data_IF_916016213612
#
_entry.id   IF_916016213612
#
_cell.length_a   1.000
_cell.length_b   1.000
_cell.length_c   1.000
_cell.angle_alpha   90.00
_cell.angle_beta   90.00
_cell.angle_gamma   90.00
#
_symmetry.space_group_name_H-M   'P 1'
#
loop_
_entity.id
_entity.type
_entity.pdbx_description
1 polymer ?
#
# COMPACT_ATOMS: atom_id res chain seq x y z
N UNK A 1 19.97 -55.98 -12.01
CA UNK A 1 19.81 -54.41 -11.46
C UNK A 1 18.58 -53.98 -11.96
N UNK A 2 17.81 -54.01 -10.60
CA UNK A 2 16.65 -52.74 -11.24
C UNK A 2 17.06 -51.27 -10.07
N UNK A 3 17.96 -51.36 -8.97
CA UNK A 3 18.28 -50.25 -8.73
C UNK A 3 18.35 -48.76 -9.49
N UNK A 4 18.78 -49.06 -10.74
CA UNK A 4 19.71 -48.15 -11.19
C UNK A 4 18.26 -46.96 -12.05
N UNK A 5 17.27 -47.61 -12.40
CA UNK A 5 16.22 -46.86 -12.89
C UNK A 5 15.27 -46.59 -11.91
N UNK A 6 15.56 -46.77 -10.88
CA UNK A 6 14.57 -46.00 -9.52
C UNK A 6 14.96 -44.86 -9.55
N UNK A 7 16.27 -44.44 -9.03
CA UNK A 7 17.31 -43.39 -8.92
C UNK A 7 16.96 -42.44 -10.09
N UNK A 8 17.12 -42.66 -11.34
CA UNK A 8 16.94 -41.74 -12.40
C UNK A 8 15.55 -41.19 -12.75
N UNK A 9 14.12 -41.68 -12.39
CA UNK A 9 13.12 -41.45 -12.48
C UNK A 9 12.70 -40.37 -10.81
N UNK A 10 13.77 -40.75 -10.31
CA UNK A 10 13.36 -40.06 -8.32
C UNK A 10 14.19 -38.49 -8.84
N UNK A 11 15.13 -38.65 -9.57
CA UNK A 11 16.28 -37.50 -9.52
C UNK A 11 15.36 -36.85 -10.66
N UNK A 12 14.64 -37.65 -11.58
CA UNK A 12 14.15 -36.35 -12.72
C UNK A 12 12.55 -35.78 -11.67
N UNK A 13 12.05 -36.42 -11.36
CA UNK A 13 10.89 -36.09 -10.76
C UNK A 13 11.46 -34.48 -9.34
N UNK A 14 12.45 -34.70 -8.48
CA UNK A 14 13.47 -33.56 -7.85
C UNK A 14 13.19 -32.66 -8.92
N UNK A 15 14.57 -32.92 -10.34
CA UNK A 15 14.83 -31.67 -10.79
C UNK A 15 13.20 -30.29 -11.73
N UNK A 16 12.51 -31.50 -12.03
CA UNK A 16 10.94 -30.94 -12.25
C UNK A 16 10.38 -30.14 -10.99
N UNK A 17 10.30 -30.64 -9.83
CA UNK A 17 10.11 -29.72 -8.82
C UNK A 17 10.68 -28.80 -8.36
N UNK A 18 12.00 -29.00 -9.04
CA UNK A 18 12.78 -27.26 -8.39
C UNK A 18 12.61 -26.70 -9.74
N UNK A 19 12.68 -26.74 -11.53
CA UNK A 19 12.46 -26.09 -12.08
C UNK A 19 10.37 -25.48 -12.11
N UNK A 20 10.16 -26.22 -11.78
CA UNK A 20 8.76 -25.56 -11.41
C UNK A 20 8.55 -24.39 -9.93
N UNK A 21 9.17 -24.50 -9.12
CA UNK A 21 9.74 -23.49 -8.08
C UNK A 21 10.27 -22.59 -8.73
N UNK A 22 11.37 -22.52 -9.32
CA UNK A 22 11.81 -21.62 -9.90
C UNK A 22 11.22 -20.99 -10.82
N UNK A 23 10.44 -21.68 -11.71
CA UNK A 23 9.33 -20.68 -12.34
C UNK A 23 8.35 -20.07 -11.72
N UNK A 24 8.00 -20.47 -11.03
CA UNK A 24 6.89 -19.72 -9.46
C UNK A 24 7.15 -18.36 -9.32
N UNK A 25 8.49 -18.93 -8.34
CA UNK A 25 9.24 -17.43 -8.10
C UNK A 25 9.83 -16.43 -8.88
N UNK A 26 9.91 -16.97 -10.24
CA UNK A 26 10.28 -15.97 -11.68
C UNK A 26 8.89 -14.80 -11.87
N UNK A 27 7.93 -15.85 -11.88
CA UNK A 27 6.52 -15.54 -12.27
C UNK A 27 6.45 -14.21 -10.78
N UNK A 28 6.75 -14.87 -9.90
CA UNK A 28 6.56 -13.54 -8.15
C UNK A 28 7.22 -12.60 -8.44
N UNK A 29 8.57 -12.40 -8.89
CA UNK A 29 9.30 -11.58 -8.91
C UNK A 29 8.65 -10.64 -10.23
N UNK A 30 7.95 -10.71 -11.21
CA UNK A 30 7.74 -9.80 -12.56
C UNK A 30 6.78 -9.53 -11.81
N UNK A 31 5.67 -9.98 -11.61
CA UNK A 31 4.43 -9.68 -11.63
C UNK A 31 4.09 -9.03 -10.28
N UNK A 32 4.58 -9.31 -9.28
CA UNK A 32 4.08 -8.90 -8.13
C UNK A 32 4.38 -7.05 -7.92
N UNK A 33 5.57 -6.73 -8.56
CA UNK A 33 6.26 -5.69 -8.26
C UNK A 33 5.24 -4.81 -9.07
N UNK A 34 4.95 -5.33 -10.36
CA UNK A 34 3.76 -4.32 -11.46
C UNK A 34 2.15 -4.44 -10.58
N UNK A 35 2.07 -5.22 -10.27
CA UNK A 35 0.87 -5.18 -9.52
C UNK A 35 0.56 -3.80 -8.23
N UNK A 36 1.75 -3.72 -7.68
CA UNK A 36 2.47 -2.98 -6.33
C UNK A 36 2.52 -1.62 -7.16
N UNK A 37 2.98 -1.37 -8.00
CA UNK A 37 3.21 -0.32 -8.57
C UNK A 37 1.83 0.37 -9.03
N UNK A 38 1.09 -0.45 -9.69
CA UNK A 38 -0.46 -0.18 -9.90
C UNK A 38 -1.32 0.45 -9.03
N UNK A 39 -0.96 -0.48 -8.07
CA UNK A 39 -1.67 -0.44 -6.69
C UNK A 39 -1.53 0.95 -5.92
N UNK A 40 -0.19 1.31 -5.56
CA UNK A 40 0.18 3.03 -5.37
C UNK A 40 0.25 4.20 -6.05
N UNK A 41 0.06 3.64 -7.83
CA UNK A 41 -0.39 4.61 -8.60
C UNK A 41 -1.47 5.21 -8.35
N UNK A 42 -3.07 4.00 -8.64
CA UNK A 42 -4.29 4.32 -7.84
C UNK A 42 -4.30 4.86 -6.19
N UNK A 43 -3.69 4.54 -5.50
CA UNK A 43 -3.72 5.43 -4.23
C UNK A 43 -3.24 6.65 -4.57
N UNK A 44 -2.30 7.10 -4.86
CA UNK A 44 -1.99 8.84 -5.34
C UNK A 44 -2.45 9.02 -6.39
N UNK A 45 -3.27 8.67 -7.24
CA UNK A 45 -4.12 9.51 -7.75
C UNK A 45 -5.88 9.47 -7.32
N UNK A 46 -6.10 9.09 -6.61
CA UNK A 46 -7.21 9.06 -5.55
C UNK A 46 -6.75 10.47 -4.25
N UNK A 47 -5.35 10.24 -3.79
CA UNK A 47 -4.71 10.86 -2.33
C UNK A 47 -4.05 11.65 -2.84
N UNK A 48 -2.92 11.66 -3.46
CA UNK A 48 -2.19 12.42 -3.91
C UNK A 48 -2.40 14.12 -3.95
N UNK A 49 -3.83 14.23 -3.48
CA UNK A 49 -3.70 16.33 -3.84
C UNK A 49 -3.92 16.30 -1.84
N UNK A 50 -3.73 14.86 -1.32
CA UNK A 50 -4.09 15.33 0.16
C UNK A 50 -2.43 15.43 0.92
N UNK A 51 -1.83 16.83 0.46
CA UNK A 51 -0.63 17.53 1.48
C UNK A 51 -0.52 18.70 1.34
N UNK A 52 -0.03 19.23 2.12
CA UNK A 52 0.37 20.92 2.38
C UNK A 52 0.04 21.88 0.88
N UNK A 53 1.70 21.03 0.33
CA UNK A 53 1.81 21.78 -1.03
C UNK A 53 0.76 21.58 -1.72
N UNK A 54 0.21 20.21 -2.03
CA UNK A 54 -0.74 20.43 -3.10
C UNK A 54 -2.04 21.11 -3.07
N UNK A 55 -2.70 21.11 -1.58
CA UNK A 55 -4.04 22.02 -1.18
C UNK A 55 -3.23 23.47 -1.67
N UNK A 56 -2.36 23.75 -1.46
CA UNK A 56 -1.96 25.25 -1.19
C UNK A 56 -2.20 25.50 -2.70
N UNK A 57 -1.28 24.78 -3.47
CA UNK A 57 -1.32 25.26 -4.85
C UNK A 57 -2.10 25.03 -6.00
N UNK A 58 -3.12 24.10 -5.46
CA UNK A 58 -3.99 23.68 -6.56
C UNK A 58 -5.78 24.36 -6.47
N UNK A 59 -6.09 24.84 -7.77
CA UNK A 59 -7.19 25.99 -7.72
C UNK A 59 -8.19 25.05 -6.92
N UNK A 60 -8.88 25.88 -5.85
CA UNK A 60 -10.10 25.57 -5.29
C UNK A 60 -10.87 24.39 -6.07
N UNK A 61 -11.37 25.05 -7.36
CA UNK A 61 -12.28 24.21 -8.46
C UNK A 61 -11.98 22.37 -8.57
N UNK A 62 -10.64 22.47 -8.31
CA UNK A 62 -9.79 20.96 -8.82
C UNK A 62 -9.54 20.27 -7.18
N UNK A 63 -9.73 21.10 -6.44
CA UNK A 63 -9.66 20.27 -5.19
C UNK A 63 -11.04 19.60 -4.77
N UNK A 64 -12.17 20.54 -5.06
CA UNK A 64 -13.52 20.40 -5.02
C UNK A 64 -13.57 18.69 -5.84
N UNK A 65 -13.64 19.19 -7.10
CA UNK A 65 -13.47 17.91 -7.72
C UNK A 65 -13.02 16.79 -7.02
N UNK A 66 -11.49 16.43 -6.65
CA UNK A 66 -10.82 15.54 -6.13
C UNK A 66 -11.35 15.47 -4.71
N UNK A 67 -11.81 16.22 -4.06
CA UNK A 67 -12.64 15.81 -3.00
C UNK A 67 -13.90 15.23 -3.06
N UNK A 68 -14.56 15.80 -4.00
CA UNK A 68 -16.21 14.89 -4.24
C UNK A 68 -15.64 13.54 -5.04
N UNK A 69 -14.61 13.30 -5.54
CA UNK A 69 -14.63 11.83 -5.81
C UNK A 69 -14.16 11.27 -5.10
N UNK A 70 -13.44 11.68 -3.69
CA UNK A 70 -12.59 10.59 -2.66
C UNK A 70 -14.04 10.61 -2.04
N UNK A 71 -14.85 11.61 -1.66
CA UNK A 71 -15.99 11.30 -0.98
C UNK A 71 -17.02 10.26 -1.23
N UNK A 72 -17.10 10.34 -2.81
CA UNK A 72 -18.05 9.60 -3.33
C UNK A 72 -17.76 8.27 -2.72
N UNK A 73 -16.33 7.59 -2.86
CA UNK A 73 -15.67 6.35 -2.54
C UNK A 73 -15.88 5.59 -1.15
N UNK A 74 -15.70 7.12 -0.68
CA UNK A 74 -15.15 6.28 0.79
C UNK A 74 -16.68 7.33 1.87
N UNK A 75 -18.08 7.29 1.09
CA UNK A 75 -18.73 7.74 1.48
C UNK A 75 -19.34 7.03 3.46
N UNK A 76 -18.96 6.14 3.65
CA UNK A 76 -18.73 5.70 4.99
C UNK A 76 -18.34 6.34 6.09
N UNK A 77 -17.18 7.16 5.41
CA UNK A 77 -16.16 8.01 6.71
C UNK A 77 -16.16 9.70 6.01
N UNK A 78 -16.90 10.09 4.63
CA UNK A 78 -17.08 10.96 4.13
C UNK A 78 -18.09 11.54 3.84
N UNK A 79 -18.34 12.77 4.39
CA UNK A 79 -19.80 13.62 3.92
C UNK A 79 -19.14 14.25 2.52
N UNK A 80 -19.75 14.21 1.67
CA UNK A 80 -19.48 15.00 0.56
C UNK A 80 -19.56 16.30 0.61
N UNK A 81 -21.20 17.14 0.98
CA UNK A 81 -21.08 18.54 0.95
C UNK A 81 -19.93 18.73 2.36
N UNK A 82 -19.88 18.02 3.27
CA UNK A 82 -19.08 18.91 4.43
C UNK A 82 -17.47 18.98 4.00
N UNK A 83 -16.63 17.85 2.99
CA UNK A 83 -15.90 17.78 3.18
C UNK A 83 -15.41 18.94 2.01
N UNK A 84 -16.67 18.75 0.90
CA UNK A 84 -16.16 20.43 -0.07
C UNK A 84 -16.11 21.69 1.03
N UNK A 85 -16.74 21.93 1.85
CA UNK A 85 -16.89 23.00 2.47
C UNK A 85 -15.44 23.23 3.18
N UNK A 86 -15.23 22.15 3.73
CA UNK A 86 -13.95 21.70 4.43
C UNK A 86 -12.23 21.75 3.92
N UNK A 87 -12.49 21.28 2.88
CA UNK A 87 -11.40 21.63 1.65
C UNK A 87 -11.10 23.22 1.61
N UNK A 88 -12.21 23.67 1.34
CA UNK A 88 -12.11 25.16 0.91
C UNK A 88 -11.82 25.82 2.15
N UNK A 89 -12.00 25.98 3.12
CA UNK A 89 -11.30 26.26 4.38
C UNK A 89 -10.56 25.88 5.00
N UNK A 90 -10.25 24.79 5.29
CA UNK A 90 -8.50 24.28 4.96
C UNK A 90 -7.36 24.95 4.52
N UNK A 91 -8.06 25.32 3.25
CA UNK A 91 -6.59 25.80 1.76
C UNK A 91 -7.01 26.84 2.62
N UNK A 92 -8.01 28.01 2.26
CA UNK A 92 -7.83 29.52 2.95
C UNK A 92 -7.16 29.77 4.44
N UNK A 93 -8.29 29.17 5.58
CA UNK A 93 -8.36 29.48 6.84
C UNK A 93 -7.01 28.63 7.61
N UNK A 94 -6.60 27.21 7.34
CA UNK A 94 -6.07 26.27 8.43
C UNK A 94 -4.05 26.99 7.74
N UNK A 95 -3.94 27.01 6.81
CA UNK A 95 -2.86 26.78 5.83
C UNK A 95 -2.36 28.46 6.11
N UNK A 96 -3.30 29.47 6.21
CA UNK A 96 -3.22 30.93 7.09
C UNK A 96 -3.07 30.66 8.18
N UNK A 97 -3.37 30.32 9.04
CA UNK A 97 -2.82 30.04 10.77
C UNK A 97 -2.00 29.60 10.89
N UNK A 98 -1.48 27.79 10.47
CA UNK A 98 -0.31 27.43 10.77
C UNK A 98 0.38 27.04 9.46
N UNK A 99 1.30 28.14 9.27
CA UNK A 99 2.12 27.94 7.70
C UNK A 99 3.24 26.81 8.06
N UNK A 100 3.31 26.02 9.14
CA UNK A 100 3.74 24.43 8.77
C UNK A 100 3.03 23.49 8.21
N UNK A 101 1.59 23.62 8.09
CA UNK A 101 1.15 22.90 7.15
C UNK A 101 1.13 23.27 5.62
N UNK A 102 1.70 24.35 5.08
CA UNK A 102 1.59 24.13 3.45
C UNK A 102 2.97 23.88 3.24
N UNK A 103 3.74 22.88 3.72
CA UNK A 103 5.41 22.20 3.27
C UNK A 103 4.60 20.78 3.73
N UNK A 104 4.21 20.32 4.55
CA UNK A 104 3.78 18.84 5.45
C UNK A 104 3.46 17.92 4.07
N UNK A 105 4.38 16.76 4.79
CA UNK A 105 3.84 15.63 3.60
C UNK A 105 2.29 14.99 4.41
N UNK A 106 1.75 14.07 3.23
CA UNK A 106 0.50 13.61 4.27
C UNK A 106 0.55 12.86 5.59
N UNK A 107 1.80 12.48 5.59
CA UNK A 107 1.92 12.00 7.34
C UNK A 107 2.03 12.46 7.95
N UNK A 108 3.28 14.22 7.65
CA UNK A 108 2.92 15.13 8.77
C UNK A 108 1.75 16.14 8.90
N UNK A 109 0.88 15.93 8.01
CA UNK A 109 -0.75 16.61 7.86
C UNK A 109 -1.34 16.25 9.31
N UNK A 110 -1.00 14.99 9.56
CA UNK A 110 -2.18 14.42 10.29
C UNK A 110 -1.90 14.86 11.62
N UNK A 111 -0.35 14.61 12.12
CA UNK A 111 -0.08 14.95 12.82
C UNK A 111 -0.07 16.39 13.60
N UNK A 112 0.26 17.71 12.62
CA UNK A 112 -0.32 18.58 12.56
C UNK A 112 -1.45 19.02 13.28
N UNK A 113 -2.48 18.28 12.06
CA UNK A 113 -4.35 18.38 12.24
C UNK A 113 -4.15 18.31 14.08
N UNK A 114 -3.86 16.85 14.41
CA UNK A 114 -3.89 17.01 16.04
C UNK A 114 -3.39 17.90 16.88
N UNK A 115 -2.46 18.45 16.52
CA UNK A 115 -1.31 19.10 17.49
C UNK A 115 -1.93 20.12 17.31
N UNK A 116 -2.78 20.98 16.38
CA UNK A 116 -3.06 22.54 16.28
C UNK A 116 -4.47 22.41 16.62
N UNK A 117 -5.26 21.13 17.03
CA UNK A 117 -6.90 20.66 17.31
C UNK A 117 -7.84 21.08 16.29
N UNK A 118 -7.31 20.88 14.67
CA UNK A 118 -8.00 21.09 13.49
C UNK A 118 -8.92 20.39 13.52
N UNK A 119 -8.92 19.09 14.47
CA UNK A 119 -9.77 17.76 13.86
C UNK A 119 -11.17 17.97 14.00
N UNK A 120 -11.39 19.17 15.61
CA UNK A 120 -13.24 19.32 15.27
C UNK A 120 -13.48 20.50 14.24
N UNK A 121 -12.72 21.52 13.50
CA UNK A 121 -13.00 22.13 12.88
C UNK A 121 -12.89 21.53 11.58
N UNK A 122 -12.36 19.84 11.05
CA UNK A 122 -12.29 19.89 9.68
C UNK A 122 -12.56 18.32 9.91
N UNK A 123 -13.19 17.92 10.64
CA UNK A 123 -13.39 15.90 10.74
C UNK A 123 -13.29 15.41 9.56
N UNK A 124 -13.96 15.88 8.51
CA UNK A 124 -13.56 14.65 7.22
C UNK A 124 -12.28 15.08 6.65
N UNK A 125 -11.96 16.35 6.76
CA UNK A 125 -10.44 16.51 5.95
C UNK A 125 -9.16 15.32 6.90
N UNK A 126 -9.91 15.58 8.32
CA UNK A 126 -8.99 14.55 9.41
C UNK A 126 -9.69 12.63 8.96
N UNK A 127 -10.43 12.91 9.14
CA UNK A 127 -10.93 10.95 8.52
C UNK A 127 -9.85 11.08 6.90
N UNK A 128 -10.08 11.76 5.98
CA UNK A 128 -9.15 11.81 4.55
C UNK A 128 -7.93 11.16 4.75
N UNK A 129 -7.52 12.03 6.03
CA UNK A 129 -5.88 11.95 6.33
C UNK A 129 -5.65 10.29 6.32
N UNK A 130 -6.45 9.64 8.05
CA UNK A 130 -6.74 8.57 8.33
C UNK A 130 -6.83 7.74 7.62
N UNK A 131 -7.64 7.94 6.64
CA UNK A 131 -7.56 6.44 5.53
C UNK A 131 -6.56 6.66 4.45
N UNK A 132 -5.69 7.28 4.03
CA UNK A 132 -4.25 7.22 3.89
C UNK A 132 -3.48 6.74 4.62
N UNK A 133 -3.53 7.11 5.74
CA UNK A 133 -2.72 6.56 6.77
C UNK A 133 -2.92 5.19 7.12
N UNK A 134 -3.79 4.40 7.00
CA UNK A 134 -4.90 3.10 7.20
C UNK A 134 -3.62 2.11 5.70
N UNK A 135 -3.90 3.16 4.60
CA UNK A 135 -3.56 2.31 3.42
C UNK A 135 -2.24 1.17 3.10
N UNK A 136 -1.57 2.81 3.76
CA UNK A 136 0.43 2.90 4.09
C UNK A 136 0.52 1.91 4.87
N UNK A 137 -0.36 1.61 5.74
CA UNK A 137 0.03 0.46 7.33
C UNK A 137 -0.14 -0.82 6.91
N UNK A 138 -1.15 -0.90 5.85
CA UNK A 138 -1.74 -2.39 5.41
C UNK A 138 -0.63 -2.80 4.10
N UNK A 139 -0.73 -2.02 3.77
CA UNK A 139 0.77 -1.83 2.38
C UNK A 139 1.88 -2.08 2.87
N UNK A 140 2.31 -1.95 3.90
CA UNK A 140 3.80 -1.96 4.70
C UNK A 140 3.84 -3.78 4.82
N UNK A 141 2.43 -3.73 5.95
CA UNK A 141 2.50 -5.62 6.51
C UNK A 141 2.23 -6.07 5.29
N UNK A 142 1.24 -6.34 4.57
CA UNK A 142 2.00 -7.29 3.24
C UNK A 142 2.72 -7.43 2.92
N UNK A 143 3.40 -6.22 2.74
CA UNK A 143 5.26 -6.53 2.10
C UNK A 143 6.21 -6.89 2.95
N UNK A 144 5.87 -6.92 4.12
CA UNK A 144 6.87 -7.67 5.31
C UNK A 144 6.12 -9.52 5.58
N UNK A 145 5.14 -9.61 5.41
CA UNK A 145 4.65 -11.07 5.47
C UNK A 145 4.49 -11.77 3.92
N UNK A 146 5.11 -10.97 2.36
CA UNK A 146 5.08 -11.76 1.56
C UNK A 146 6.69 -11.91 1.27
N UNK A 147 7.67 -11.22 2.59
CA UNK A 147 8.96 -11.34 2.37
C UNK A 147 9.95 -12.44 2.22
N UNK A 148 11.06 -12.76 1.63
CA UNK A 148 11.87 -14.14 1.35
C UNK A 148 11.39 -15.21 2.82
N UNK A 149 11.35 -14.86 4.15
CA UNK A 149 10.45 -16.21 4.52
C UNK A 149 9.70 -17.02 4.13
N UNK A 150 8.26 -16.31 2.90
CA UNK A 150 7.79 -17.27 2.39
C UNK A 150 8.25 -18.28 2.06
N UNK A 151 9.42 -17.89 0.68
CA UNK A 151 10.05 -18.59 -0.21
C UNK A 151 11.07 -19.50 0.70
N UNK A 152 11.71 -19.33 1.41
CA UNK A 152 12.29 -20.04 2.44
C UNK A 152 11.56 -20.95 3.06
N UNK A 153 10.33 -20.52 3.50
CA UNK A 153 9.21 -21.87 4.30
C UNK A 153 8.85 -22.47 3.24
N UNK A 154 8.84 -22.55 1.54
CA UNK A 154 8.68 -23.55 1.00
C UNK A 154 9.66 -24.02 0.53
N UNK A 155 10.82 -24.03 -0.04
CA UNK A 155 12.38 -24.61 -0.69
C UNK A 155 12.72 -25.19 1.22
N UNK A 156 12.64 -25.01 2.29
CA UNK A 156 13.17 -25.80 3.01
C UNK A 156 12.49 -26.94 3.61
N UNK A 157 11.60 -26.93 3.31
CA UNK A 157 10.56 -28.36 3.36
C UNK A 157 10.86 -29.55 2.31
N UNK A 158 11.09 -29.02 1.46
CA UNK A 158 11.23 -29.45 -0.36
C UNK A 158 12.80 -30.03 0.06
N UNK A 159 13.75 -29.42 0.53
CA UNK A 159 15.07 -29.81 0.93
C UNK A 159 15.31 -30.78 2.08
N UNK A 160 14.50 -30.94 3.43
CA UNK A 160 14.61 -31.60 4.06
C UNK A 160 14.13 -32.79 4.10
N UNK A 161 13.39 -33.08 2.72
CA UNK A 161 12.63 -34.52 2.35
C UNK A 161 13.68 -35.20 1.72
N UNK A 162 15.05 -35.17 1.59
CA UNK A 162 15.59 -35.19 0.52
C UNK A 162 16.81 -36.26 1.72
N UNK A 163 17.14 -35.61 2.90
CA UNK A 163 17.73 -36.37 3.64
C UNK A 163 17.69 -37.30 4.63
N UNK A 164 16.18 -38.04 4.46
CA UNK A 164 15.46 -38.83 5.22
C UNK A 164 15.53 -40.31 4.41
N UNK A 165 16.29 -40.43 3.28
CA UNK A 165 16.35 -41.84 2.68
C UNK A 165 17.72 -42.56 2.54
N UNK A 166 18.75 -42.00 3.07
CA UNK A 166 19.53 -42.80 3.25
C UNK A 166 19.79 -43.23 4.86
N UNK A 167 19.62 -44.25 4.89
CA UNK A 167 19.84 -46.28 6.06
C UNK A 167 19.60 -46.82 5.36
#
# INVERSE_FOLDING_TARGET
MPDELCNSEAFASVENVYQVAMLEIIDRIITEPGDRFEALKNVNSMFGFLSGVKIEKMQIVNLKIKAEKLANRYSADLNIEEFNFEIEGFKYHALTVDKSLKKATSKEMLTLIYKNKFKKSYPNITAAFENVSHIKATSKEMGGTLSFTSLANTLVPALSSIDGSSK
#
